data_IF_125759381550
#
_entry.id   IF_125759381550
#
_cell.length_a   1.000
_cell.length_b   1.000
_cell.length_c   1.000
_cell.angle_alpha   90.00
_cell.angle_beta   90.00
_cell.angle_gamma   90.00
#
_symmetry.space_group_name_H-M   'P 1'
#
loop_
_entity.id
_entity.type
_entity.pdbx_description
1 polymer ?
#
# COMPACT_ATOMS: atom_id res chain seq x y z
N UNK A 1 -36.89 -4.89 -47.05
CA UNK A 1 -36.07 -5.58 -45.96
C UNK A 1 -34.31 -5.57 -45.73
N UNK A 2 -33.41 -4.52 -45.95
CA UNK A 2 -32.17 -4.55 -45.65
C UNK A 2 -32.12 -3.28 -44.52
N UNK A 3 -32.91 -3.05 -43.87
CA UNK A 3 -32.84 -1.94 -42.56
C UNK A 3 -32.91 -3.10 -41.34
N UNK A 4 -33.37 -3.67 -41.18
CA UNK A 4 -33.44 -4.88 -39.77
C UNK A 4 -31.81 -4.69 -39.37
N UNK A 5 -31.16 -5.47 -40.52
CA UNK A 5 -29.89 -5.86 -40.38
C UNK A 5 -29.05 -5.14 -39.78
N UNK A 6 -28.70 -3.70 -40.35
CA UNK A 6 -27.96 -2.42 -40.03
C UNK A 6 -27.90 -2.05 -38.74
N UNK A 7 -29.28 -2.00 -37.77
CA UNK A 7 -29.83 -1.86 -36.54
C UNK A 7 -28.92 -2.61 -35.73
N UNK A 8 -28.93 -4.06 -35.73
CA UNK A 8 -28.64 -5.21 -35.33
C UNK A 8 -26.51 -5.44 -35.38
N UNK A 9 -26.08 -4.63 -36.16
CA UNK A 9 -24.45 -3.98 -36.08
C UNK A 9 -24.41 -3.07 -35.28
N UNK A 10 -25.28 -2.08 -35.34
CA UNK A 10 -25.31 -0.55 -34.40
C UNK A 10 -25.35 -0.88 -32.49
N UNK A 11 -25.79 -2.14 -32.48
CA UNK A 11 -25.95 -3.11 -31.18
C UNK A 11 -24.58 -3.37 -31.18
N UNK A 12 -24.34 -4.31 -31.94
CA UNK A 12 -22.97 -5.26 -31.17
C UNK A 12 -21.66 -4.16 -31.27
N UNK A 13 -21.65 -3.34 -31.94
CA UNK A 13 -20.52 -2.22 -32.38
C UNK A 13 -21.22 -1.12 -30.68
N UNK A 14 -21.43 -1.18 -30.64
CA UNK A 14 -21.98 -0.14 -29.37
C UNK A 14 -21.24 -0.95 -27.71
N UNK A 15 -21.22 -2.19 -27.65
CA UNK A 15 -20.25 -2.75 -26.31
C UNK A 15 -18.75 -2.53 -26.83
N UNK A 16 -18.09 -2.64 -27.95
CA UNK A 16 -16.99 -2.25 -28.38
C UNK A 16 -16.62 -0.48 -28.00
N UNK A 17 -17.10 0.38 -28.63
CA UNK A 17 -16.93 1.44 -27.82
C UNK A 17 -16.79 2.34 -26.82
N UNK A 18 -18.10 1.27 -25.77
CA UNK A 18 -18.16 1.59 -24.23
C UNK A 18 -17.25 0.62 -23.76
N UNK A 19 -15.75 1.04 -23.79
CA UNK A 19 -14.56 0.68 -23.83
C UNK A 19 -14.75 -0.17 -21.89
N UNK A 20 -14.14 -0.98 -21.66
CA UNK A 20 -14.25 -1.61 -20.03
C UNK A 20 -13.53 -1.25 -19.67
N UNK A 21 -13.48 0.32 -19.62
CA UNK A 21 -12.62 0.77 -18.48
C UNK A 21 -13.42 1.26 -17.28
N UNK A 22 -15.30 1.45 -17.73
CA UNK A 22 -15.61 1.52 -16.72
C UNK A 22 -15.35 0.26 -15.30
N UNK A 23 -15.45 -1.19 -15.81
CA UNK A 23 -15.04 -2.20 -14.84
C UNK A 23 -13.73 -2.05 -14.31
N UNK A 24 -13.15 -1.65 -14.74
CA UNK A 24 -11.49 -1.14 -13.40
C UNK A 24 -11.30 -0.15 -13.02
N UNK A 25 -12.28 0.91 -13.41
CA UNK A 25 -12.60 2.36 -12.50
C UNK A 25 -13.18 1.80 -11.54
N UNK A 26 -14.41 0.62 -11.58
CA UNK A 26 -15.15 0.63 -10.36
C UNK A 26 -14.29 -0.45 -9.28
N UNK A 27 -12.99 -1.16 -9.85
CA UNK A 27 -12.69 -1.64 -8.91
C UNK A 27 -11.32 -1.22 -8.31
N UNK A 28 -10.86 -0.16 -8.55
CA UNK A 28 -9.63 0.60 -8.17
C UNK A 28 -10.50 1.93 -7.76
N UNK A 29 -12.03 2.45 -7.29
CA UNK A 29 -12.09 3.89 -6.83
C UNK A 29 -13.38 2.87 -5.84
N UNK A 30 -13.78 1.62 -5.87
CA UNK A 30 -14.61 1.57 -4.58
C UNK A 30 -13.73 0.72 -3.48
N UNK A 31 -14.14 1.33 -2.24
CA UNK A 31 -13.55 1.02 -0.89
C UNK A 31 -14.41 -0.14 -0.34
N UNK A 32 -13.78 -1.38 -0.21
CA UNK A 32 -14.69 -2.47 0.08
C UNK A 32 -13.74 -2.66 1.86
N UNK A 33 -15.03 -3.20 2.33
CA UNK A 33 -14.73 -3.65 3.70
C UNK A 33 -13.30 -4.76 4.10
N UNK A 34 -13.25 -5.37 3.16
CA UNK A 34 -12.06 -6.49 3.40
C UNK A 34 -11.02 -5.77 2.35
N UNK A 35 -10.60 -4.51 1.90
CA UNK A 35 -9.59 -4.13 1.40
C UNK A 35 -8.27 -3.79 2.62
N UNK A 36 -7.26 -4.13 2.25
CA UNK A 36 -6.08 -3.59 3.17
C UNK A 36 -5.67 -2.23 2.61
N UNK A 37 -5.31 -1.55 3.93
CA UNK A 37 -5.14 -0.67 4.00
C UNK A 37 -4.10 0.05 4.93
N UNK A 38 -3.00 0.82 4.58
CA UNK A 38 -2.04 1.68 5.41
C UNK A 38 -2.54 2.38 6.35
N UNK A 39 -2.72 2.06 7.56
CA UNK A 39 -3.00 2.96 8.85
C UNK A 39 -2.51 4.18 8.94
N UNK A 40 -1.00 3.50 9.30
CA UNK A 40 0.07 4.42 9.73
C UNK A 40 1.59 3.92 8.87
N UNK A 41 2.03 5.12 8.49
CA UNK A 41 3.18 5.61 7.85
C UNK A 41 4.82 6.13 8.59
N UNK A 42 5.73 5.59 9.37
CA UNK A 42 6.85 6.60 9.53
C UNK A 42 7.91 5.96 9.32
N UNK A 43 8.98 6.64 9.37
CA UNK A 43 10.43 6.71 8.95
C UNK A 43 11.61 7.51 10.14
N UNK A 44 12.88 7.03 10.42
CA UNK A 44 13.27 7.52 11.10
C UNK A 44 14.42 8.82 10.07
N UNK A 45 14.54 10.15 10.85
CA UNK A 45 15.20 10.91 9.94
C UNK A 45 16.66 9.82 9.12
N UNK A 46 17.09 10.68 8.02
CA UNK A 46 18.43 9.76 7.36
C UNK A 46 19.56 10.19 7.64
N UNK A 47 20.30 9.86 8.41
CA UNK A 47 21.71 10.28 9.25
C UNK A 47 23.04 9.40 8.09
N UNK A 48 24.16 10.79 8.03
CA UNK A 48 25.56 9.73 7.08
C UNK A 48 25.80 8.97 8.06
N UNK A 49 26.24 7.88 7.58
CA UNK A 49 27.41 6.83 7.97
C UNK A 49 28.13 6.98 8.57
N UNK A 50 28.76 6.76 9.64
CA UNK A 50 30.05 6.82 10.68
C UNK A 50 30.25 8.17 10.78
N UNK A 51 29.61 9.44 10.68
CA UNK A 51 29.66 10.83 11.33
C UNK A 51 28.39 11.41 11.56
N UNK A 52 27.17 10.82 10.85
CA UNK A 52 25.87 11.22 11.37
C UNK A 52 25.41 10.85 13.15
N UNK A 53 24.63 11.20 13.21
CA UNK A 53 23.65 11.25 14.67
C UNK A 53 23.51 10.13 14.71
N UNK A 54 23.43 8.67 14.05
CA UNK A 54 23.14 7.91 14.40
C UNK A 54 24.03 6.71 14.26
N UNK A 55 25.40 7.22 14.62
CA UNK A 55 26.54 6.20 14.46
C UNK A 55 26.76 5.29 15.91
N UNK A 56 26.19 5.44 16.74
CA UNK A 56 26.65 5.26 17.81
C UNK A 56 25.15 4.42 18.05
N UNK A 57 24.44 3.85 17.19
CA UNK A 57 22.84 3.30 17.50
C UNK A 57 23.29 2.24 16.93
N UNK A 58 22.37 1.06 17.69
CA UNK A 58 21.96 -0.03 16.82
C UNK A 58 20.91 -0.08 15.88
N UNK A 59 20.67 -1.08 15.23
CA UNK A 59 19.95 -1.37 14.12
C UNK A 59 18.54 -1.35 15.12
N UNK A 60 18.58 -2.09 15.86
CA UNK A 60 17.43 -2.66 16.93
C UNK A 60 16.66 -1.51 18.34
N UNK A 61 17.81 -0.53 18.18
CA UNK A 61 16.83 0.68 18.91
C UNK A 61 16.13 1.54 18.07
N UNK A 62 16.72 1.86 16.75
CA UNK A 62 16.37 2.49 16.25
C UNK A 62 14.97 1.53 15.47
N UNK A 63 14.72 0.48 15.46
CA UNK A 63 13.27 -0.47 15.23
C UNK A 63 13.17 -0.28 16.32
N UNK A 64 13.31 -0.04 17.25
CA UNK A 64 12.22 -0.31 18.59
C UNK A 64 11.02 1.43 18.61
N UNK A 65 12.45 2.33 18.25
CA UNK A 65 11.99 3.87 18.37
C UNK A 65 10.69 3.49 17.33
N UNK A 66 10.95 3.20 16.03
CA UNK A 66 10.01 3.44 14.95
C UNK A 66 8.45 2.87 15.57
N UNK A 67 8.65 1.41 15.48
CA UNK A 67 8.01 0.81 15.80
C UNK A 67 6.71 1.49 16.94
N UNK A 68 7.37 2.01 17.99
CA UNK A 68 6.70 2.32 19.25
C UNK A 68 5.72 3.77 18.51
N UNK A 69 6.84 4.62 17.67
CA UNK A 69 5.95 6.02 17.08
C UNK A 69 5.07 5.52 16.13
N UNK A 70 5.07 4.09 15.48
CA UNK A 70 4.37 3.49 14.26
C UNK A 70 2.93 3.45 15.29
N UNK A 71 2.90 2.66 16.04
CA UNK A 71 1.88 2.43 17.01
C UNK A 71 1.11 3.71 17.64
N UNK A 72 1.71 4.64 18.18
CA UNK A 72 0.95 5.65 18.92
C UNK A 72 0.53 6.85 17.70
N UNK A 73 1.14 6.68 16.28
CA UNK A 73 0.63 7.50 15.16
C UNK A 73 -0.72 6.80 14.94
N UNK A 74 -0.65 5.42 14.89
CA UNK A 74 -1.98 4.72 14.52
C UNK A 74 -2.87 5.01 15.37
N UNK A 75 -2.49 5.08 17.09
CA UNK A 75 -3.65 5.34 18.18
C UNK A 75 -4.00 3.58 18.32
N UNK A 76 -3.50 2.65 18.56
CA UNK A 76 -3.75 1.43 18.19
C UNK A 76 -2.76 0.56 19.59
N UNK A 77 -3.53 -0.58 20.46
CA UNK A 77 -2.97 -1.44 21.28
C UNK A 77 -2.08 -1.94 20.25
N UNK A 78 -0.95 -2.11 20.65
CA UNK A 78 0.17 -3.27 20.68
C UNK A 78 -0.38 -4.25 20.61
N UNK A 79 -1.32 -4.86 21.68
CA UNK A 79 -1.52 -6.19 21.55
C UNK A 79 -2.53 -6.91 20.55
N UNK A 80 -2.91 -5.77 19.36
CA UNK A 80 -3.52 -5.85 18.19
C UNK A 80 -3.13 -6.29 17.24
N UNK A 81 -1.16 -6.34 17.07
CA UNK A 81 -0.61 -7.05 16.29
C UNK A 81 -0.43 -8.16 15.68
N UNK A 82 -1.03 -8.85 14.98
CA UNK A 82 -0.37 -10.34 14.76
C UNK A 82 0.83 -10.82 14.60
N UNK A 83 1.59 -10.17 13.59
CA UNK A 83 2.86 -10.38 12.58
C UNK A 83 3.64 -9.20 12.49
N UNK A 84 4.80 -9.00 12.67
CA UNK A 84 5.91 -7.92 12.46
C UNK A 84 6.84 -8.31 11.35
N UNK A 85 7.32 -7.64 10.09
CA UNK A 85 8.02 -7.95 9.75
C UNK A 85 9.36 -6.85 9.33
N UNK A 86 10.57 -7.02 9.35
CA UNK A 86 11.48 -6.52 9.54
C UNK A 86 12.43 -7.04 8.21
N UNK A 87 12.03 -5.90 7.31
CA UNK A 87 13.62 -6.26 6.02
C UNK A 87 14.66 -5.59 6.66
N UNK A 88 15.93 -6.42 6.32
CA UNK A 88 17.57 -5.92 6.69
C UNK A 88 18.36 -7.07 5.64
N UNK A 89 19.45 -6.03 5.80
CA UNK A 89 20.24 -6.60 5.32
C UNK A 89 22.05 -6.87 5.55
N UNK A 90 22.40 -5.81 6.63
CA UNK A 90 23.63 -6.21 6.94
C UNK A 90 23.49 -6.28 8.77
N UNK A 91 22.92 -6.59 8.93
CA UNK A 91 22.86 -7.03 10.83
C UNK A 91 23.99 -8.23 11.07
N UNK A 92 25.09 -7.68 11.85
CA UNK A 92 26.27 -8.42 12.60
C UNK A 92 25.00 -8.88 13.98
N UNK A 93 25.21 -10.13 14.21
CA UNK A 93 25.35 -10.12 15.36
C UNK A 93 26.00 -9.69 16.63
N UNK A 94 25.48 -9.24 17.31
CA UNK A 94 25.82 -7.98 18.35
C UNK A 94 27.21 -8.48 19.31
#
# INVERSE_FOLDING_TARGET
MTSISTNKRLEQIKDQISGSSSQREHLIHHRHPDDVVIVSAVRTPICRAGKGGFKDMYPEDLLAFILKAAAERAKIDPKVVNDIQTGNVLQELG
#
